data_IF_277737108698
#
_entry.id   IF_277737108698
#
_cell.length_a   1.000
_cell.length_b   1.000
_cell.length_c   1.000
_cell.angle_alpha   90.00
_cell.angle_beta   90.00
_cell.angle_gamma   90.00
#
_symmetry.space_group_name_H-M   'P 1'
#
loop_
_entity.id
_entity.type
_entity.pdbx_description
1 polymer ?
#
# COMPACT_ATOMS: atom_id res chain seq x y z
N UNK A 1 4.52 -8.12 -5.68
CA UNK A 1 5.49 -8.16 -5.35
C UNK A 1 6.98 -7.31 -5.54
N UNK A 2 6.55 -6.31 -6.75
CA UNK A 2 7.49 -5.06 -6.69
C UNK A 2 7.67 -4.11 -5.76
N UNK A 3 6.90 -4.06 -4.96
CA UNK A 3 6.81 -2.65 -3.77
C UNK A 3 7.58 -3.60 -2.59
N UNK A 4 7.32 -4.38 -2.58
CA UNK A 4 7.89 -5.51 -1.35
C UNK A 4 9.25 -5.14 -1.96
N UNK A 5 9.66 -5.88 -2.80
CA UNK A 5 11.36 -6.02 -3.41
C UNK A 5 12.51 -4.47 -3.45
N UNK A 6 11.49 -3.39 -3.74
CA UNK A 6 12.45 -2.50 -3.86
C UNK A 6 12.55 -1.98 -2.57
N UNK A 7 11.61 -2.27 -1.51
CA UNK A 7 11.82 -2.24 -0.26
C UNK A 7 13.18 -2.77 0.45
N UNK A 8 13.14 -4.25 0.52
CA UNK A 8 14.57 -4.67 0.27
C UNK A 8 15.50 -4.20 -0.20
N UNK A 9 15.42 -4.27 -1.28
CA UNK A 9 16.66 -3.77 -2.61
C UNK A 9 17.56 -2.43 -2.01
N UNK A 10 16.11 -1.43 -1.24
CA UNK A 10 16.46 -0.15 -0.63
C UNK A 10 17.89 -0.28 0.69
N UNK A 11 16.86 -1.29 1.61
CA UNK A 11 18.16 -1.75 2.48
C UNK A 11 19.13 -2.13 2.38
N UNK A 12 19.19 -2.58 1.42
CA UNK A 12 20.86 -3.80 1.61
C UNK A 12 21.60 -2.25 0.53
N UNK A 13 21.14 -1.69 0.05
CA UNK A 13 21.81 -0.71 -0.93
C UNK A 13 22.76 0.26 0.02
N UNK A 14 21.64 0.60 1.15
CA UNK A 14 21.95 1.46 2.18
C UNK A 14 22.46 1.08 3.49
N UNK A 15 23.23 -0.13 3.38
CA UNK A 15 23.73 -0.94 4.33
C UNK A 15 23.46 -1.24 5.75
N UNK A 16 22.07 -2.28 5.79
CA UNK A 16 21.64 -2.40 6.96
C UNK A 16 20.81 -1.09 7.52
N UNK A 17 20.30 -0.43 6.93
CA UNK A 17 19.80 1.31 7.91
C UNK A 17 18.74 1.01 6.85
N UNK A 18 17.59 1.37 8.23
CA UNK A 18 16.16 1.36 7.90
C UNK A 18 16.10 2.59 7.12
N UNK A 19 16.80 4.21 7.30
CA UNK A 19 16.22 5.04 7.26
C UNK A 19 16.07 5.25 5.42
N UNK A 20 16.59 5.05 4.59
CA UNK A 20 16.02 4.98 2.94
C UNK A 20 14.83 4.66 2.70
N UNK A 21 14.56 3.19 3.10
CA UNK A 21 13.15 2.44 3.48
C UNK A 21 12.21 3.20 4.10
N UNK A 22 12.40 4.08 5.04
CA UNK A 22 11.36 4.82 5.78
C UNK A 22 11.22 6.04 5.25
N UNK A 23 12.26 6.94 4.54
CA UNK A 23 11.76 8.04 3.21
C UNK A 23 11.15 7.42 2.20
N UNK A 24 11.44 6.45 1.49
CA UNK A 24 10.89 5.72 0.83
C UNK A 24 9.27 5.83 0.91
N UNK A 25 9.15 5.05 2.09
CA UNK A 25 7.48 5.00 2.46
C UNK A 25 6.84 6.40 2.75
N UNK A 26 7.68 6.98 3.36
CA UNK A 26 6.77 8.40 3.85
C UNK A 26 6.76 8.98 2.39
N UNK A 27 7.24 9.27 1.22
CA UNK A 27 7.62 9.95 0.33
C UNK A 27 5.85 8.85 -0.70
N UNK A 28 6.09 7.80 -0.39
CA UNK A 28 5.00 6.92 -1.22
C UNK A 28 3.69 7.38 -0.53
N UNK A 29 3.45 6.99 0.87
CA UNK A 29 2.42 7.67 1.49
C UNK A 29 1.78 9.06 0.82
N UNK A 30 3.05 9.82 0.83
CA UNK A 30 2.69 11.75 0.88
C UNK A 30 2.51 11.96 -0.64
N UNK A 31 2.92 10.96 -1.51
CA UNK A 31 2.90 11.12 -2.66
C UNK A 31 1.28 11.12 -3.28
N UNK A 32 0.34 9.70 -2.92
CA UNK A 32 -0.54 9.40 -2.70
C UNK A 32 -1.50 10.35 -2.02
N UNK A 33 -1.23 10.78 -1.13
CA UNK A 33 -2.26 11.53 -0.09
C UNK A 33 -2.45 12.84 -0.73
N UNK A 34 -1.48 13.30 -1.41
CA UNK A 34 -1.42 14.95 -2.43
C UNK A 34 -2.24 14.87 -3.46
N UNK A 35 -1.73 13.61 -4.37
CA UNK A 35 -1.84 13.46 -5.61
C UNK A 35 -3.33 12.82 -5.89
N UNK A 36 -3.35 11.69 -4.74
CA UNK A 36 -4.91 10.78 -4.98
C UNK A 36 -5.94 11.55 -6.00
N UNK A 37 -6.41 12.55 -5.33
CA UNK A 37 -7.46 13.77 -5.75
C UNK A 37 -7.46 13.90 -7.48
N UNK A 38 -6.13 14.36 -7.93
CA UNK A 38 -5.54 14.77 -9.12
C UNK A 38 -5.95 13.39 -9.84
N UNK A 39 -5.67 12.34 -9.13
CA UNK A 39 -5.18 11.27 -10.08
C UNK A 39 -7.12 10.84 -10.13
N UNK A 40 -7.59 11.01 -9.47
CA UNK A 40 -9.09 10.51 -9.72
C UNK A 40 -9.61 11.52 -10.74
N UNK A 41 -9.62 12.81 -10.62
CA UNK A 41 -10.21 13.56 -11.24
C UNK A 41 -9.68 12.91 -12.78
N UNK A 42 -8.81 12.79 -13.27
CA UNK A 42 -8.03 12.41 -14.11
C UNK A 42 -8.70 11.34 -14.61
N UNK A 43 -8.92 10.40 -13.91
CA UNK A 43 -9.62 8.60 -14.17
C UNK A 43 -10.99 9.10 -14.38
N UNK A 44 -11.91 10.21 -13.68
CA UNK A 44 -13.25 10.79 -14.43
C UNK A 44 -13.41 11.14 -15.48
N UNK A 45 -12.18 12.01 -16.42
CA UNK A 45 -12.77 12.90 -16.89
C UNK A 45 -12.21 11.96 -18.06
N UNK A 46 -11.42 10.81 -18.58
CA UNK A 46 -10.65 10.70 -19.84
C UNK A 46 -11.41 8.97 -19.70
N UNK A 47 -11.64 8.64 -20.75
CA UNK A 47 -12.30 7.13 -21.05
C UNK A 47 -11.71 6.39 -20.37
N UNK A 48 -12.33 5.27 -20.21
CA UNK A 48 -11.77 4.12 -18.81
C UNK A 48 -10.94 3.15 -19.47
N UNK A 49 -11.03 2.79 -20.87
CA UNK A 49 -9.88 2.04 -21.30
C UNK A 49 -8.30 2.72 -21.64
N UNK A 50 -8.74 4.38 -22.34
CA UNK A 50 -7.25 5.07 -22.53
C UNK A 50 -6.34 4.92 -20.91
N UNK A 51 -7.36 5.11 -19.76
CA UNK A 51 -7.06 5.39 -18.73
C UNK A 51 -6.29 4.22 -17.77
N UNK A 52 -7.01 3.59 -18.27
CA UNK A 52 -6.19 1.87 -17.80
C UNK A 52 -5.32 1.80 -18.73
N UNK A 53 -5.46 1.80 -19.58
CA UNK A 53 -3.93 1.42 -20.84
C UNK A 53 -2.88 2.42 -20.04
N UNK A 54 -2.78 3.66 -20.37
CA UNK A 54 -2.45 4.85 -20.00
C UNK A 54 -1.20 4.31 -18.37
N UNK A 55 -1.98 4.01 -17.27
CA UNK A 55 -1.71 3.91 -15.94
C UNK A 55 -0.77 2.43 -16.14
N UNK A 56 -1.41 1.66 -17.31
CA UNK A 56 -0.44 0.56 -16.94
C UNK A 56 0.68 0.42 -17.39
N UNK A 57 0.48 1.30 -18.92
CA UNK A 57 2.13 1.33 -19.19
C UNK A 57 3.17 2.42 -18.86
N UNK A 58 2.44 3.43 -18.08
CA UNK A 58 2.92 4.34 -16.91
C UNK A 58 4.06 3.68 -15.88
N UNK A 59 2.99 2.80 -15.48
CA UNK A 59 3.38 1.93 -14.27
C UNK A 59 4.36 1.21 -14.37
N UNK A 60 4.26 -0.07 -15.35
CA UNK A 60 5.30 -0.93 -15.86
C UNK A 60 6.89 -0.37 -16.64
N UNK A 61 6.59 0.89 -17.39
CA UNK A 61 7.75 1.79 -17.79
C UNK A 61 8.62 2.15 -16.60
N UNK A 62 7.77 2.72 -15.41
CA UNK A 62 8.34 3.12 -14.71
C UNK A 62 9.20 2.19 -13.72
N UNK A 63 8.58 1.12 -13.52
CA UNK A 63 9.00 -0.32 -12.60
C UNK A 63 10.79 -0.52 -13.64
N UNK A 64 10.17 -1.04 -15.29
CA UNK A 64 11.37 -1.32 -15.52
C UNK A 64 12.28 -0.40 -15.52
N UNK A 65 12.08 1.09 -15.88
CA UNK A 65 13.45 1.73 -15.70
C UNK A 65 14.00 1.93 -14.36
N UNK A 66 13.29 1.89 -13.00
CA UNK A 66 13.62 1.88 -11.53
C UNK A 66 14.63 0.27 -11.41
N UNK A 67 13.91 -1.11 -12.21
CA UNK A 67 14.58 -2.07 -12.41
C UNK A 67 16.57 -1.82 -12.53
N UNK A 68 16.49 -1.19 -14.18
CA UNK A 68 17.65 -1.27 -14.62
C UNK A 68 18.65 -0.18 -13.71
N UNK A 69 18.31 0.86 -13.46
CA UNK A 69 18.76 2.00 -13.03
C UNK A 69 19.40 1.00 -11.38
N UNK A 70 18.50 0.44 -10.37
CA UNK A 70 18.99 -0.76 -9.49
C UNK A 70 20.23 -1.55 -10.08
N UNK A 71 19.95 -2.10 -11.01
CA UNK A 71 21.05 -3.22 -11.62
C UNK A 71 22.10 -2.18 -11.79
N UNK A 72 22.17 -1.20 -12.43
CA UNK A 72 23.21 -0.43 -12.36
C UNK A 72 24.07 -0.46 -11.21
N UNK A 73 23.23 0.20 -10.31
CA UNK A 73 23.79 0.50 -8.99
C UNK A 73 24.48 -0.55 -7.89
N UNK A 74 23.30 -1.60 -8.20
CA UNK A 74 23.94 -3.26 -7.57
C UNK A 74 25.21 -2.97 -8.58
N UNK A 75 25.99 -3.15 -9.99
CA UNK A 75 26.94 -3.32 -10.92
C UNK A 75 28.07 -2.54 -10.24
N UNK A 76 27.79 -1.49 -10.17
CA UNK A 76 29.05 -0.10 -10.25
C UNK A 76 29.06 0.63 -8.88
N UNK A 77 28.45 0.16 -7.79
CA UNK A 77 28.22 0.27 -6.08
C UNK A 77 29.68 1.26 -5.93
N UNK A 78 30.74 0.43 -5.98
CA UNK A 78 32.26 0.53 -5.56
C UNK A 78 32.58 1.65 -6.39
N UNK A 79 32.18 2.17 -7.85
CA UNK A 79 33.28 2.95 -8.60
C UNK A 79 32.27 3.78 -8.10
N UNK A 80 30.70 4.17 -7.95
CA UNK A 80 29.69 5.09 -8.09
C UNK A 80 30.61 5.37 -6.28
N UNK A 81 30.90 4.92 -5.58
CA UNK A 81 30.57 6.37 -4.16
C UNK A 81 32.20 6.60 -4.12
N UNK A 82 32.93 6.31 -5.15
CA UNK A 82 34.18 6.88 -5.59
C UNK A 82 34.15 7.78 -6.40
N UNK A 83 33.43 7.70 -7.32
CA UNK A 83 33.09 9.29 -8.37
C UNK A 83 32.41 10.43 -7.27
N UNK A 84 32.84 11.34 -7.79
CA UNK A 84 32.46 12.70 -6.69
C UNK A 84 31.94 12.88 -5.38
N UNK A 85 32.58 12.06 -4.57
CA UNK A 85 32.83 12.23 -3.14
C UNK A 85 31.15 11.76 -2.90
N UNK A 86 30.86 10.57 -3.68
CA UNK A 86 29.68 9.68 -3.07
C UNK A 86 27.82 11.07 -3.83
N UNK A 87 28.07 11.84 -3.92
CA UNK A 87 27.05 12.61 -4.23
C UNK A 87 25.97 12.07 -5.73
N UNK A 88 26.77 11.45 -6.55
CA UNK A 88 26.61 10.62 -7.57
C UNK A 88 25.25 9.00 -7.04
N UNK A 89 26.05 8.85 -6.25
CA UNK A 89 25.40 7.29 -5.46
C UNK A 89 23.47 8.03 -4.77
N UNK A 90 23.87 9.20 -4.17
CA UNK A 90 22.71 10.29 -3.71
C UNK A 90 21.93 10.41 -4.53
N UNK A 91 22.27 11.06 -5.84
CA UNK A 91 21.63 11.34 -7.16
C UNK A 91 20.64 10.05 -7.31
N UNK A 92 21.62 9.32 -7.54
CA UNK A 92 20.57 8.26 -8.35
C UNK A 92 19.84 7.25 -7.41
N UNK A 93 19.73 7.22 -5.52
CA UNK A 93 18.56 7.37 -4.74
C UNK A 93 17.25 8.05 -4.86
N UNK A 94 17.84 9.19 -4.96
CA UNK A 94 17.07 10.47 -5.32
C UNK A 94 16.07 9.58 -6.62
N UNK A 95 16.50 9.49 -7.72
CA UNK A 95 16.15 9.19 -9.14
C UNK A 95 15.45 7.71 -8.94
N UNK A 96 15.79 6.91 -8.23
CA UNK A 96 15.40 5.62 -7.99
C UNK A 96 13.86 5.76 -7.33
N UNK A 97 13.84 6.62 -6.04
CA UNK A 97 12.87 7.01 -5.26
C UNK A 97 11.64 7.66 -6.15
N UNK A 98 12.28 8.54 -6.55
CA UNK A 98 11.33 9.27 -7.60
C UNK A 98 10.37 8.15 -8.71
N UNK A 99 11.26 7.55 -8.95
CA UNK A 99 10.63 6.55 -10.53
C UNK A 99 9.79 5.63 -9.50
N UNK A 100 10.37 5.08 -8.38
CA UNK A 100 9.11 4.10 -7.80
C UNK A 100 8.06 4.75 -7.39
N UNK A 101 7.82 6.02 -7.24
CA UNK A 101 6.29 6.70 -6.59
C UNK A 101 5.76 6.77 -8.08
N UNK A 102 6.37 7.41 -8.98
CA UNK A 102 5.62 7.37 -10.12
C UNK A 102 4.51 5.79 -10.28
N UNK A 103 5.45 5.01 -10.21
CA UNK A 103 5.21 3.66 -10.39
C UNK A 103 3.99 3.28 -9.67
N UNK A 104 4.35 3.86 -8.29
CA UNK A 104 3.03 3.67 -7.10
C UNK A 104 1.73 4.37 -7.49
N UNK A 105 2.14 5.40 -8.21
CA UNK A 105 0.73 6.63 -8.35
C UNK A 105 -0.45 5.70 -9.72
N UNK A 106 1.15 5.33 -10.74
CA UNK A 106 0.15 4.70 -11.74
C UNK A 106 -0.58 3.32 -10.82
N UNK A 107 0.10 2.66 -10.21
CA UNK A 107 -0.34 1.48 -9.90
C UNK A 107 -1.82 1.74 -9.20
N UNK A 108 -1.63 2.75 -7.98
CA UNK A 108 -3.11 3.51 -8.02
C UNK A 108 -4.30 3.25 -8.32
N UNK A 109 -3.98 4.88 -9.70
CA UNK A 109 -4.93 4.84 -10.63
C UNK A 109 -5.28 3.33 -11.65
N UNK A 110 -4.17 2.80 -11.67
CA UNK A 110 -5.14 1.13 -12.17
C UNK A 110 -6.11 0.53 -10.91
N UNK A 111 -5.63 1.04 -10.13
CA UNK A 111 -6.72 -0.19 -8.83
C UNK A 111 -7.82 0.90 -9.01
N UNK A 112 -8.12 2.36 -8.70
CA UNK A 112 -9.20 3.32 -8.63
C UNK A 112 -10.18 3.20 -9.83
N UNK A 113 -9.61 2.64 -11.17
CA UNK A 113 -9.93 2.20 -12.67
C UNK A 113 -10.56 1.29 -12.64
N UNK A 114 -9.94 -0.38 -12.08
CA UNK A 114 -10.62 -1.59 -12.03
C UNK A 114 -11.22 -1.80 -11.30
N UNK A 115 -10.70 -1.51 -9.74
CA UNK A 115 -11.44 -2.11 -8.59
C UNK A 115 -12.53 -1.17 -8.12
N UNK A 116 -12.69 -0.18 -8.50
CA UNK A 116 -13.64 0.66 -8.15
C UNK A 116 -14.62 1.42 -9.34
N UNK A 117 -14.33 1.46 -10.59
CA UNK A 117 -15.19 1.99 -11.49
C UNK A 117 -15.58 0.86 -12.25
N UNK A 118 -14.77 -0.22 -12.96
CA UNK A 118 -14.66 -1.31 -14.04
C UNK A 118 -15.71 -2.34 -12.92
N UNK A 119 -15.57 -2.45 -11.91
CA UNK A 119 -15.79 -3.89 -11.18
C UNK A 119 -17.69 -3.29 -10.94
N UNK A 120 -17.90 -2.17 -10.64
CA UNK A 120 -19.02 -1.49 -10.37
C UNK A 120 -20.56 -2.18 -11.82
N UNK A 121 -19.16 -1.83 -12.99
CA UNK A 121 -20.15 -1.28 -14.05
C UNK A 121 -19.85 -3.14 -15.23
N UNK A 122 -19.57 -3.84 -14.01
CA UNK A 122 -19.38 -5.16 -14.91
C UNK A 122 -20.13 -6.05 -14.02
N UNK A 123 -20.81 -5.61 -13.00
CA UNK A 123 -21.59 -6.45 -12.02
C UNK A 123 -22.89 -5.43 -12.59
N UNK A 124 -23.10 -4.34 -12.89
CA UNK A 124 -24.25 -3.82 -13.19
C UNK A 124 -25.16 -3.86 -12.15
N UNK A 125 -26.41 -3.90 -12.07
CA UNK A 125 -27.75 -3.48 -11.14
C UNK A 125 -27.57 -4.57 -10.05
N UNK A 126 -26.92 -5.45 -10.37
CA UNK A 126 -26.72 -6.44 -9.35
C UNK A 126 -26.17 -6.52 -8.16
N UNK A 127 -26.63 -5.70 -6.94
CA UNK A 127 -25.54 -5.50 -6.28
C UNK A 127 -25.64 -7.21 -5.24
N UNK A 128 -25.64 -8.05 -4.96
CA UNK A 128 -25.93 -9.60 -4.94
C UNK A 128 -24.15 -9.99 -5.74
N UNK A 129 -24.47 -9.60 -6.95
CA UNK A 129 -23.04 -10.25 -7.73
C UNK A 129 -21.87 -9.11 -7.28
N UNK A 130 -22.52 -8.12 -7.23
CA UNK A 130 -21.07 -7.01 -6.97
C UNK A 130 -20.81 -7.23 -5.16
N UNK A 131 -21.12 -7.71 -4.47
CA UNK A 131 -20.44 -8.29 -3.34
C UNK A 131 -19.81 -9.13 -3.27
N UNK A 132 -20.21 -10.14 -4.00
CA UNK A 132 -19.58 -11.29 -4.31
C UNK A 132 -18.24 -11.15 -5.14
N UNK A 133 -18.13 -10.61 -6.20
CA UNK A 133 -17.05 -10.11 -6.65
C UNK A 133 -16.00 -9.48 -5.96
N UNK A 134 -16.55 -7.97 -5.21
CA UNK A 134 -16.00 -7.92 -4.05
C UNK A 134 -14.88 -8.37 -3.07
N UNK A 135 -15.55 -9.57 -2.28
CA UNK A 135 -14.98 -10.16 -1.61
C UNK A 135 -13.99 -11.22 -2.60
N UNK A 136 -14.18 -11.72 -3.59
CA UNK A 136 -13.28 -12.33 -4.57
C UNK A 136 -11.81 -11.55 -4.80
N UNK A 137 -12.35 -9.93 -5.03
CA UNK A 137 -11.06 -9.42 -5.10
C UNK A 137 -10.42 -9.33 -3.65
N UNK A 138 -10.73 -9.20 -2.42
CA UNK A 138 -10.20 -8.78 -1.54
C UNK A 138 -9.90 -10.04 -1.02
N UNK A 139 -9.84 -11.34 -1.37
CA UNK A 139 -9.45 -12.58 -0.81
C UNK A 139 -7.92 -12.99 -1.72
N UNK A 140 -8.25 -12.30 -3.33
CA UNK A 140 -7.20 -12.36 -4.01
C UNK A 140 -6.15 -11.49 -3.90
N UNK A 141 -6.17 -10.13 -2.97
CA UNK A 141 -5.18 -8.98 -2.84
C UNK A 141 -4.49 -10.01 -0.91
N UNK A 142 -5.23 -9.88 -0.27
CA UNK A 142 -4.81 -11.11 0.86
C UNK A 142 -3.63 -12.17 0.85
N UNK A 143 -4.22 -13.00 -0.24
CA UNK A 143 -3.64 -14.16 -0.95
C UNK A 143 -1.76 -13.61 -2.09
N UNK A 144 -2.12 -12.40 -2.50
CA UNK A 144 -0.81 -12.37 -2.86
C UNK A 144 -0.29 -11.04 -2.19
N UNK A 145 -0.92 -10.96 -0.73
CA UNK A 145 0.29 -10.20 0.48
C UNK A 145 0.54 -11.02 0.76
N UNK A 146 0.60 -12.45 1.38
CA UNK A 146 1.31 -12.83 2.16
C UNK A 146 2.52 -13.81 1.15
N UNK A 147 1.83 -14.59 0.18
CA UNK A 147 2.73 -14.96 -1.15
C UNK A 147 3.66 -14.34 -1.78
N UNK A 148 3.56 -12.98 -1.64
CA UNK A 148 4.14 -12.00 -2.46
C UNK A 148 5.49 -11.60 -1.64
N UNK A 149 5.80 -11.84 -0.44
CA UNK A 149 6.67 -11.45 0.11
C UNK A 149 7.71 -12.83 0.54
N UNK A 150 6.46 -13.84 0.55
CA UNK A 150 7.19 -15.49 0.20
C UNK A 150 8.24 -15.79 -0.97
N UNK A 151 7.51 -15.16 -1.86
CA UNK A 151 8.53 -15.53 -3.09
C UNK A 151 9.27 -14.85 -3.54
N UNK A 152 9.45 -13.34 -2.60
CA UNK A 152 10.45 -12.31 -3.46
C UNK A 152 11.77 -12.84 -2.11
N UNK A 153 11.28 -12.98 -1.06
CA UNK A 153 12.54 -13.93 -0.05
C UNK A 153 13.19 -14.81 -0.68
N UNK A 154 12.21 -16.08 -1.65
CA UNK A 154 13.01 -17.60 -1.69
C UNK A 154 13.81 -16.91 -3.10
N UNK A 155 13.21 -15.98 -4.20
CA UNK A 155 14.16 -15.16 -5.00
C UNK A 155 15.48 -14.83 -4.88
N UNK A 156 15.43 -14.02 -3.48
CA UNK A 156 16.60 -13.31 -2.87
C UNK A 156 17.56 -14.30 -1.90
N UNK A 157 17.45 -14.98 -1.66
CA UNK A 157 17.79 -16.33 -0.91
C UNK A 157 18.59 -17.01 -2.23
N UNK A 158 17.88 -17.64 -3.01
CA UNK A 158 18.81 -18.34 -4.42
C UNK A 158 19.26 -17.53 -5.26
N UNK A 159 18.90 -16.06 -5.30
CA UNK A 159 19.40 -15.62 -6.10
C UNK A 159 19.93 -14.38 -5.95
N UNK A 160 20.80 -14.14 -6.47
CA UNK A 160 21.69 -12.59 -6.05
C UNK A 160 21.16 -11.47 -5.97
N UNK A 161 21.48 -10.30 -5.44
CA UNK A 161 20.07 -9.14 -5.68
C UNK A 161 20.29 -8.80 -7.22
N UNK A 162 20.73 -8.66 -7.58
CA UNK A 162 20.95 -8.50 -9.26
C UNK A 162 20.12 -9.47 -9.92
N UNK A 163 20.15 -10.21 -9.81
CA UNK A 163 19.36 -11.59 -10.50
C UNK A 163 17.73 -11.36 -10.09
N UNK A 164 17.51 -11.14 -8.36
CA UNK A 164 16.59 -11.01 -7.99
C UNK A 164 15.93 -10.28 -8.61
N UNK A 165 16.60 -8.86 -8.82
CA UNK A 165 16.55 -7.21 -9.48
C UNK A 165 15.47 -7.62 -10.80
N UNK A 166 16.71 -8.19 -11.41
CA UNK A 166 16.55 -8.49 -12.91
C UNK A 166 15.05 -9.11 -13.27
N UNK A 167 14.64 -10.20 -12.56
CA UNK A 167 13.96 -11.43 -12.95
C UNK A 167 12.13 -10.84 -12.39
N UNK A 168 12.02 -9.89 -10.94
CA UNK A 168 11.06 -9.35 -10.81
C UNK A 168 10.67 -8.14 -11.69
N UNK A 169 11.67 -7.72 -12.34
CA UNK A 169 11.34 -6.84 -13.36
C UNK A 169 11.19 -7.22 -14.96
N UNK A 170 11.83 -8.64 -14.99
CA UNK A 170 11.19 -9.17 -16.32
C UNK A 170 9.83 -9.43 -15.87
N UNK A 171 9.30 -10.59 -14.84
CA UNK A 171 7.99 -10.70 -14.45
C UNK A 171 7.12 -9.78 -14.59
N UNK A 172 7.19 -8.65 -14.00
CA UNK A 172 6.47 -7.38 -14.34
C UNK A 172 6.03 -7.05 -15.68
N UNK A 173 7.29 -7.24 -16.30
CA UNK A 173 6.72 -7.01 -18.01
C UNK A 173 5.62 -7.84 -18.65
N UNK A 174 6.49 -9.23 -18.02
CA UNK A 174 5.57 -10.57 -18.66
C UNK A 174 3.98 -10.05 -17.87
N UNK A 175 3.65 -9.75 -16.46
CA UNK A 175 2.77 -10.10 -16.17
C UNK A 175 1.64 -8.75 -16.64
N UNK A 176 2.58 -8.07 -17.36
CA UNK A 176 1.82 -6.47 -18.22
C UNK A 176 1.42 -6.85 -19.41
N UNK A 177 1.99 -7.33 -20.54
CA UNK A 177 1.72 -7.76 -21.54
C UNK A 177 0.29 -8.79 -21.47
N UNK A 178 -0.12 -9.56 -20.31
CA UNK A 178 -1.19 -10.37 -20.19
C UNK A 178 -2.37 -9.60 -19.88
N UNK A 179 -2.33 -8.29 -18.77
CA UNK A 179 -3.33 -7.77 -17.73
C UNK A 179 -3.47 -6.74 -19.02
N UNK A 180 -2.35 -6.48 -20.25
CA UNK A 180 -2.98 -5.62 -20.83
C UNK A 180 -4.20 -6.39 -22.20
N UNK A 181 -3.81 -7.68 -22.51
CA UNK A 181 -4.89 -8.17 -23.27
C UNK A 181 -6.07 -8.42 -22.84
N UNK A 182 -5.75 -8.74 -21.23
CA UNK A 182 -6.84 -9.43 -20.92
C UNK A 182 -7.78 -8.32 -20.37
N UNK A 183 -7.55 -7.05 -19.85
CA UNK A 183 -8.34 -5.66 -20.10
C UNK A 183 -8.53 -5.13 -20.90
N UNK A 184 -7.94 -5.32 -22.64
CA UNK A 184 -8.77 -5.27 -23.45
C UNK A 184 -9.67 -6.30 -23.99
N UNK A 185 -9.68 -7.39 -23.73
CA UNK A 185 -10.83 -8.54 -23.82
C UNK A 185 -11.76 -7.92 -23.01
N UNK A 186 -11.81 -7.62 -21.93
CA UNK A 186 -13.02 -7.53 -20.94
C UNK A 186 -13.76 -6.41 -21.57
N UNK A 187 -13.24 -4.86 -21.83
CA UNK A 187 -13.75 -4.31 -22.73
C UNK A 187 -14.02 -4.72 -23.76
N UNK A 188 -14.13 -5.35 -24.98
CA UNK A 188 -14.55 -5.58 -25.88
C UNK A 188 -16.00 -6.91 -25.58
N UNK A 189 -15.63 -7.22 -24.34
CA UNK A 189 -17.07 -8.35 -24.02
C UNK A 189 -17.95 -7.75 -23.23
N UNK A 190 -17.56 -5.92 -23.00
CA UNK A 190 -18.76 -5.78 -22.14
C UNK A 190 -18.78 -4.29 -22.78
N UNK A 191 -19.35 -4.28 -23.11
CA UNK A 191 -20.03 -2.67 -24.24
C UNK A 191 -20.67 -1.62 -23.21
N UNK A 192 -20.67 -2.00 -22.44
CA UNK A 192 -21.40 -1.10 -21.17
C UNK A 192 -20.65 -0.07 -20.44
N UNK A 193 -19.13 -0.33 -20.60
CA UNK A 193 -17.89 -0.06 -20.39
C UNK A 193 -17.60 1.02 -21.16
N UNK A 194 -18.01 1.01 -22.75
CA UNK A 194 -18.03 1.99 -23.62
C UNK A 194 -19.29 3.40 -23.52
N UNK A 195 -19.94 3.51 -22.52
CA UNK A 195 -20.91 3.85 -22.67
C UNK A 195 -20.63 5.61 -21.65
N UNK A 196 -19.42 5.31 -21.15
CA UNK A 196 -19.04 6.32 -19.94
C UNK A 196 -18.51 8.14 -20.63
N UNK A 197 -18.85 7.78 -22.26
CA UNK A 197 -18.34 9.54 -22.74
C UNK A 197 -19.42 9.63 -23.62
N UNK A 198 -20.36 9.19 -24.28
CA UNK A 198 -20.93 9.53 -25.58
C UNK A 198 -22.30 10.40 -25.00
N UNK A 199 -23.35 10.34 -23.93
CA UNK A 199 -24.11 10.83 -23.59
C UNK A 199 -23.71 12.11 -22.58
N UNK A 200 -23.00 12.57 -21.55
CA UNK A 200 -22.89 13.65 -21.21
C UNK A 200 -22.06 14.84 -21.83
N UNK A 201 -21.16 14.74 -22.64
CA UNK A 201 -20.22 15.71 -24.42
C UNK A 201 -21.45 15.76 -24.90
N UNK A 202 -22.42 14.67 -25.43
CA UNK A 202 -23.32 15.41 -26.03
C UNK A 202 -24.29 15.84 -25.93
N UNK A 203 -24.90 16.04 -24.70
CA UNK A 203 -25.53 16.54 -23.62
C UNK A 203 -25.39 17.90 -23.35
N UNK A 204 -24.10 18.63 -23.24
CA UNK A 204 -23.40 19.10 -23.14
C UNK A 204 -23.42 20.07 -23.97
N UNK A 205 -23.03 19.91 -24.86
CA UNK A 205 -22.70 20.68 -26.56
C UNK A 205 -24.51 20.49 -26.95
N UNK A 206 -25.22 19.79 -26.83
CA UNK A 206 -26.75 19.76 -27.40
C UNK A 206 -27.52 21.17 -26.51
N UNK A 207 -27.08 21.53 -25.03
CA UNK A 207 -27.72 22.35 -24.14
C UNK A 207 -27.33 23.35 -24.69
N UNK A 208 -25.46 23.24 -24.81
CA UNK A 208 -25.39 24.46 -25.11
C UNK A 208 -26.02 25.47 -26.80
N UNK A 209 -25.61 24.59 -27.30
CA UNK A 209 -27.01 24.94 -28.74
C UNK A 209 -27.85 25.36 -28.65
N UNK A 210 -28.74 24.67 -27.96
CA UNK A 210 -30.02 24.94 -27.69
C UNK A 210 -30.45 26.60 -27.35
N UNK A 211 -29.32 26.40 -26.18
CA UNK A 211 -29.08 27.83 -25.33
C UNK A 211 -28.90 28.82 -25.80
N UNK A 212 -28.09 28.88 -26.85
CA UNK A 212 -27.69 29.82 -27.73
C UNK A 212 -28.63 30.38 -29.09
N UNK A 213 -29.86 28.99 -29.66
CA UNK A 213 -30.68 29.57 -30.11
C UNK A 213 -32.05 30.08 -29.69
N UNK A 214 -32.46 29.76 -28.60
CA UNK A 214 -33.37 30.37 -27.76
C UNK A 214 -33.04 31.71 -26.96
N UNK A 215 -32.04 32.60 -26.99
CA UNK A 215 -31.58 33.52 -26.93
C UNK A 215 -31.85 34.55 -27.96
N UNK A 216 -31.78 34.05 -29.07
CA UNK A 216 -31.95 34.91 -30.85
C UNK A 216 -33.45 34.94 -30.85
N UNK A 217 -34.82 35.63 -30.87
CA UNK A 217 -35.68 36.12 -31.21
C UNK A 217 -35.74 37.04 -30.42
N UNK A 218 -36.10 38.68 -30.83
CA UNK A 218 -37.84 39.05 -31.72
C UNK A 218 -37.11 39.57 -32.72
N UNK A 219 -37.66 39.43 -34.24
CA UNK A 219 -39.14 39.93 -34.69
C UNK A 219 -39.15 41.35 -35.02
N UNK A 220 -39.37 41.24 -36.24
CA UNK A 220 -39.83 42.30 -37.32
C UNK A 220 -38.52 43.83 -37.65
N UNK A 221 -38.82 43.70 -39.13
CA UNK A 221 -38.83 45.18 -39.78
C UNK A 221 -37.54 45.13 -40.86
N UNK A 222 -38.04 44.80 -41.96
CA UNK A 222 -38.00 45.10 -43.14
C UNK A 222 -36.64 46.67 -43.63
N UNK A 223 -35.54 46.88 -44.11
CA UNK A 223 -35.46 47.51 -45.16
C UNK A 223 -33.41 47.35 -45.92
N UNK A 224 -33.65 47.44 -47.15
CA UNK A 224 -32.40 47.34 -47.92
C UNK A 224 -30.70 48.05 -47.99
N UNK A 225 -30.03 46.95 -48.59
CA UNK A 225 -29.10 47.24 -48.95
C UNK A 225 -27.61 48.70 -48.74
N UNK A 226 -26.79 47.83 -48.55
CA UNK A 226 -25.06 48.45 -48.85
C UNK A 226 -24.21 47.81 -48.61
N UNK A 227 -23.42 47.50 -49.68
CA UNK A 227 -21.80 46.53 -49.76
C UNK A 227 -20.73 47.62 -49.04
N UNK A 228 -20.28 47.64 -48.50
CA UNK A 228 -18.81 47.79 -48.30
C UNK A 228 -17.76 47.44 -46.95
N UNK A 229 -16.82 47.40 -47.51
CA UNK A 229 -15.16 47.15 -46.19
C UNK A 229 -15.43 46.02 -45.70
N UNK A 230 -14.77 44.71 -45.95
CA UNK A 230 -13.81 44.20 -45.19
C UNK A 230 -13.01 44.96 -44.33
N UNK A 231 -12.90 44.73 -42.96
CA UNK A 231 -12.05 45.31 -42.14
C UNK A 231 -12.38 44.34 -40.91
N UNK A 232 -11.55 43.68 -40.30
CA UNK A 232 -11.66 43.02 -38.57
C UNK A 232 -12.05 41.86 -38.48
N UNK A 233 -11.17 40.65 -39.10
CA UNK A 233 -11.66 39.50 -38.07
C UNK A 233 -10.73 40.32 -36.65
N UNK A 234 -12.02 40.10 -35.93
CA UNK A 234 -10.90 40.57 -34.52
C UNK A 234 -11.56 38.95 -33.57
N UNK A 235 -10.66 38.00 -33.68
CA UNK A 235 -11.15 36.67 -33.02
C UNK A 235 -11.51 37.27 -31.31
N UNK A 236 -12.32 37.73 -30.65
CA UNK A 236 -12.09 37.72 -29.22
C UNK A 236 -11.28 36.18 -28.53
N UNK A 237 -10.12 36.41 -28.49
CA UNK A 237 -9.03 36.46 -27.43
C UNK A 237 -9.50 35.05 -26.71
N UNK A 238 -9.50 33.67 -26.59
CA UNK A 238 -9.18 32.76 -25.68
C UNK A 238 -8.23 33.38 -24.52
N UNK A 239 -9.21 33.58 -23.17
CA UNK A 239 -8.49 33.96 -21.88
C UNK A 239 -6.71 33.04 -21.90
N UNK A 240 -5.49 33.67 -22.27
CA UNK A 240 -4.67 33.19 -22.18
C UNK A 240 -4.89 33.01 -20.36
N UNK A 241 -4.83 31.71 -20.10
CA UNK A 241 -4.99 30.50 -19.01
C UNK A 241 -3.14 31.17 -18.51
N UNK A 242 -2.92 32.34 -17.64
CA UNK A 242 -1.80 32.64 -17.60
C UNK A 242 -1.61 31.71 -16.23
N UNK A 243 0.34 31.70 -16.48
CA UNK A 243 1.05 30.11 -15.76
C UNK A 243 0.57 30.07 -14.43
N UNK A 244 0.16 31.21 -13.82
CA UNK A 244 -0.44 31.20 -12.13
C UNK A 244 -1.79 30.18 -12.28
N UNK A 245 -2.74 30.47 -13.13
CA UNK A 245 -3.96 29.66 -13.28
C UNK A 245 -3.72 28.18 -13.47
N UNK A 246 -2.97 28.48 -14.29
CA UNK A 246 -2.26 26.24 -14.68
C UNK A 246 -1.58 25.77 -13.25
N UNK A 247 -0.72 26.55 -12.65
CA UNK A 247 -0.27 26.00 -11.10
C UNK A 247 -1.31 26.14 -10.05
N UNK A 248 -2.16 26.90 -9.96
CA UNK A 248 -3.72 26.97 -9.07
C UNK A 248 -4.08 25.71 -9.72
N UNK A 249 -4.12 25.49 -11.04
CA UNK A 249 -5.65 24.31 -11.10
C UNK A 249 -5.34 22.89 -10.22
N UNK A 250 -4.30 22.61 -10.63
CA UNK A 250 -4.34 21.22 -9.08
C UNK A 250 -4.98 21.45 -7.82
N UNK A 251 -4.56 22.30 -7.14
CA UNK A 251 -5.24 22.66 -6.05
C UNK A 251 -6.64 23.26 -5.90
N UNK A 252 -7.12 23.92 -7.00
CA UNK A 252 -8.38 23.97 -7.44
C UNK A 252 -9.21 22.67 -7.22
N UNK A 253 -8.62 21.83 -8.11
CA UNK A 253 -8.96 19.84 -8.32
C UNK A 253 -8.99 19.58 -6.73
N UNK A 254 -7.78 19.44 -6.05
CA UNK A 254 -8.01 18.80 -4.83
C UNK A 254 -9.07 19.77 -3.79
N UNK A 255 -9.05 20.96 -4.14
CA UNK A 255 -10.22 21.54 -2.88
C UNK A 255 -11.66 21.21 -3.34
N UNK A 256 -11.74 21.00 -4.58
CA UNK A 256 -13.42 20.83 -4.98
C UNK A 256 -13.31 18.99 -5.01
N UNK A 257 -12.58 18.61 -4.77
CA UNK A 257 -13.08 16.93 -4.11
C UNK A 257 -12.47 17.00 -3.09
N UNK A 258 -12.47 17.32 -2.29
CA UNK A 258 -12.61 17.41 -0.58
C UNK A 258 -13.91 17.72 -0.33
N UNK A 259 -14.14 19.15 -1.23
CA UNK A 259 -15.45 19.78 -0.84
C UNK A 259 -16.88 18.66 -1.00
N UNK A 260 -16.43 18.35 -2.36
CA UNK A 260 -17.29 16.92 -3.05
C UNK A 260 -17.23 15.79 -2.16
N UNK A 261 -16.54 15.28 -1.38
CA UNK A 261 -16.51 14.60 -0.62
C UNK A 261 -17.24 14.59 0.79
N UNK A 262 -16.89 15.65 1.63
CA UNK A 262 -17.56 16.45 2.44
C UNK A 262 -18.64 16.39 2.83
N UNK A 263 -19.25 16.28 1.53
CA UNK A 263 -20.90 16.67 1.48
C UNK A 263 -21.52 15.89 0.97
N UNK A 264 -20.99 14.12 0.34
CA UNK A 264 -21.56 12.74 0.55
C UNK A 264 -22.07 12.82 1.76
N UNK A 265 -23.47 11.79 1.50
CA UNK A 265 -23.94 11.03 2.66
C UNK A 265 -23.02 9.71 3.37
N UNK A 266 -22.41 9.39 2.78
CA UNK A 266 -21.66 8.21 3.19
C UNK A 266 -20.29 8.73 3.89
N UNK A 267 -19.79 10.02 3.91
CA UNK A 267 -18.83 10.58 4.43
C UNK A 267 -18.54 10.08 6.14
N UNK A 268 -19.54 9.94 7.00
CA UNK A 268 -19.22 9.56 8.21
C UNK A 268 -18.77 7.92 8.05
N UNK A 269 -18.67 7.01 7.37
CA UNK A 269 -18.85 5.83 7.37
C UNK A 269 -17.36 5.76 6.13
N UNK A 270 -17.28 6.49 5.59
CA UNK A 270 -15.80 6.79 5.13
C UNK A 270 -14.91 7.10 6.37
N UNK A 271 -14.82 8.58 6.98
CA UNK A 271 -13.93 8.28 7.92
C UNK A 271 -13.69 6.93 9.08
N UNK A 272 -15.13 6.86 9.30
CA UNK A 272 -14.91 5.34 10.20
C UNK A 272 -13.77 4.28 9.81
N UNK A 273 -13.89 4.30 8.44
CA UNK A 273 -13.03 3.31 7.75
C UNK A 273 -11.49 4.00 7.48
N UNK A 274 -11.18 5.35 7.71
CA UNK A 274 -10.11 5.74 7.57
C UNK A 274 -9.75 5.82 9.24
N UNK A 275 -10.44 5.90 10.05
CA UNK A 275 -9.79 5.38 11.44
C UNK A 275 -9.49 3.75 11.62
N UNK A 276 -9.72 3.03 11.16
CA UNK A 276 -10.24 1.66 11.29
C UNK A 276 -8.27 1.56 10.71
N UNK A 277 -7.80 2.39 9.83
CA UNK A 277 -6.53 2.29 8.96
C UNK A 277 -5.54 3.02 9.84
N UNK A 278 -6.01 3.83 11.16
CA UNK A 278 -4.91 4.19 12.28
C UNK A 278 -4.50 3.09 13.07
N UNK A 279 -4.80 1.64 13.15
CA UNK A 279 -4.49 1.06 14.47
C UNK A 279 -3.40 0.45 14.24
N UNK A 280 -2.38 0.59 15.17
CA UNK A 280 -1.20 -0.10 14.61
C UNK A 280 -1.07 -2.04 14.83
N UNK A 281 -1.78 -2.19 16.00
CA UNK A 281 -2.33 -3.24 16.09
C UNK A 281 -2.50 -4.72 14.76
N UNK A 282 -1.88 -3.95 13.53
CA UNK A 282 -1.82 -5.05 12.48
C UNK A 282 -0.52 -5.65 12.65
N UNK A 283 -0.64 -6.99 12.01
CA UNK A 283 0.77 -7.73 12.02
C UNK A 283 1.12 -6.75 10.81
N UNK A 284 2.15 -6.13 11.32
CA UNK A 284 2.77 -4.94 10.44
C UNK A 284 4.05 -5.04 11.20
N UNK A 285 5.11 -4.03 10.65
CA UNK A 285 6.50 -4.12 11.38
C UNK A 285 6.71 -3.67 12.59
N UNK A 286 5.37 -3.23 13.50
CA UNK A 286 5.44 -2.65 15.00
C UNK A 286 5.25 -3.55 15.65
N UNK A 287 4.16 -4.23 15.54
CA UNK A 287 3.42 -5.42 16.06
C UNK A 287 4.64 -6.25 15.90
N UNK A 288 5.46 -6.95 14.73
CA UNK A 288 6.36 -7.78 14.46
C UNK A 288 7.59 -7.48 15.14
N UNK A 289 7.96 -5.99 15.26
CA UNK A 289 8.73 -5.69 15.84
C UNK A 289 8.79 -5.51 17.55
N UNK A 290 7.49 -5.46 17.81
CA UNK A 290 7.35 -5.81 19.39
C UNK A 290 7.39 -7.36 19.64
N UNK A 291 7.05 -7.98 18.54
CA UNK A 291 7.09 -9.43 18.77
C UNK A 291 8.46 -10.14 19.18
N UNK A 292 9.18 -9.75 18.65
CA UNK A 292 11.05 -9.89 18.78
C UNK A 292 11.54 -9.35 19.99
N UNK A 293 11.13 -8.57 20.48
CA UNK A 293 11.56 -7.66 21.59
C UNK A 293 10.82 -8.59 22.96
N UNK A 294 9.77 -8.95 22.74
CA UNK A 294 9.50 -9.92 23.94
C UNK A 294 9.80 -11.85 23.67
N UNK A 295 11.32 -11.87 22.90
CA UNK A 295 11.83 -12.93 22.44
C UNK A 295 10.73 -14.47 22.02
N UNK A 296 10.11 -13.79 20.89
CA UNK A 296 9.03 -14.62 20.09
C UNK A 296 9.87 -14.82 18.91
N UNK A 297 10.23 -16.30 18.70
CA UNK A 297 10.98 -16.75 17.38
C UNK A 297 10.39 -16.21 16.19
N UNK A 298 10.96 -16.55 15.17
CA UNK A 298 10.91 -16.11 13.77
C UNK A 298 9.82 -17.23 13.46
N UNK A 299 9.77 -18.21 13.69
CA UNK A 299 8.90 -19.30 13.07
C UNK A 299 7.36 -19.38 13.80
N UNK A 300 7.55 -18.97 15.16
CA UNK A 300 6.27 -18.80 15.90
C UNK A 300 5.65 -17.28 14.89
N UNK A 301 6.14 -16.12 14.63
CA UNK A 301 5.83 -15.22 14.01
C UNK A 301 5.16 -15.09 13.33
N UNK A 302 5.78 -16.34 11.88
CA UNK A 302 5.45 -16.49 11.00
C UNK A 302 4.04 -17.32 10.64
N UNK A 303 4.30 -18.31 11.88
CA UNK A 303 2.96 -18.91 11.94
C UNK A 303 1.67 -18.06 12.72
N UNK A 304 2.02 -17.23 13.39
CA UNK A 304 0.66 -16.08 13.72
C UNK A 304 0.20 -15.38 12.36
N UNK A 305 1.60 -14.57 11.65
CA UNK A 305 0.91 -14.07 10.55
C UNK A 305 0.13 -15.07 9.44
N UNK A 306 0.34 -16.09 9.22
CA UNK A 306 -0.11 -17.37 8.50
C UNK A 306 -1.70 -17.38 9.26
N UNK A 307 -2.07 -17.31 10.42
CA UNK A 307 -3.04 -17.89 11.12
C UNK A 307 -4.10 -16.51 10.65
N UNK A 308 -3.59 -15.18 11.14
CA UNK A 308 -4.14 -14.08 10.78
C UNK A 308 -4.52 -13.74 8.85
N UNK A 309 -3.34 -14.49 7.98
CA UNK A 309 -4.35 -14.42 6.72
C UNK A 309 -5.45 -15.46 7.01
N UNK A 310 -5.95 -16.65 6.98
CA UNK A 310 -6.51 -17.16 7.24
C UNK A 310 -8.04 -16.76 8.02
N UNK A 311 -7.99 -15.77 8.76
CA UNK A 311 -8.93 -15.69 9.33
C UNK A 311 -9.16 -13.87 9.06
N UNK A 312 -8.42 -13.21 8.06
CA UNK A 312 -8.42 -12.07 6.96
C UNK A 312 -9.43 -12.95 6.25
N UNK A 313 -9.42 -14.29 4.99
CA UNK A 313 -9.94 -14.70 4.23
C UNK A 313 -11.43 -15.47 4.88
N UNK A 314 -11.74 -15.50 6.29
CA UNK A 314 -12.47 -16.04 7.08
C UNK A 314 -13.40 -14.50 7.09
N UNK A 315 -12.95 -13.62 7.00
CA UNK A 315 -13.51 -12.49 7.25
C UNK A 315 -14.53 -12.43 5.85
N UNK A 316 -13.89 -12.19 4.93
CA UNK A 316 -15.02 -12.10 3.71
C UNK A 316 -16.01 -13.54 3.63
N UNK A 317 -15.56 -14.33 3.75
CA UNK A 317 -17.04 -15.16 3.79
C UNK A 317 -17.78 -14.86 4.85
N UNK A 318 -17.34 -14.43 6.11
CA UNK A 318 -18.36 -13.84 7.11
C UNK A 318 -19.11 -12.67 6.52
N UNK A 319 -18.27 -12.00 6.07
CA UNK A 319 -18.87 -10.42 5.45
C UNK A 319 -20.22 -11.43 4.18
N UNK A 320 -19.97 -12.00 3.06
CA UNK A 320 -20.59 -12.25 2.47
C UNK A 320 -21.87 -13.16 2.59
N UNK A 321 -21.85 -13.93 4.00
CA UNK A 321 -23.15 -14.49 4.79
C UNK A 321 -23.83 -13.68 5.73
N UNK A 322 -23.00 -12.83 6.38
CA UNK A 322 -23.97 -12.06 7.30
C UNK A 322 -25.09 -10.90 6.24
N UNK A 323 -24.11 -10.16 5.27
CA UNK A 323 -24.51 -9.47 4.55
C UNK A 323 -26.01 -10.28 3.54
N UNK A 324 -26.10 -11.99 3.36
CA UNK A 324 -26.93 -12.10 3.11
C UNK A 324 -28.36 -12.59 4.13
N UNK A 325 -28.20 -12.92 4.88
CA UNK A 325 -28.92 -12.62 6.21
C UNK A 325 -29.36 -11.19 6.84
N UNK A 326 -28.53 -10.10 7.40
CA UNK A 326 -28.90 -9.17 8.12
C UNK A 326 -28.88 -7.76 7.14
N UNK A 327 -28.44 -7.80 5.78
CA UNK A 327 -28.26 -7.15 5.22
C UNK A 327 -26.92 -5.79 5.09
N UNK A 328 -26.80 -5.24 4.55
CA UNK A 328 -25.47 -4.47 4.20
C UNK A 328 -25.11 -3.46 5.45
N UNK A 329 -26.29 -2.72 6.14
CA UNK A 329 -25.64 -1.73 7.39
C UNK A 329 -25.81 -2.68 8.30
N UNK A 330 -26.44 -3.25 8.91
CA UNK A 330 -26.31 -4.39 9.71
C UNK A 330 -25.44 -4.78 10.33
N UNK A 331 -24.95 -5.37 8.84
CA UNK A 331 -23.38 -6.30 8.80
C UNK A 331 -22.15 -5.71 8.80
N UNK A 332 -22.02 -4.03 8.86
CA UNK A 332 -21.09 -3.02 8.95
C UNK A 332 -21.00 -2.99 10.60
N UNK A 333 -22.65 -3.12 11.45
CA UNK A 333 -22.70 -2.61 12.81
C UNK A 333 -21.96 -4.22 13.70
N UNK A 334 -22.59 -5.05 12.98
CA UNK A 334 -22.09 -6.50 13.87
C UNK A 334 -20.54 -6.98 13.75
N UNK A 335 -19.88 -6.14 12.94
CA UNK A 335 -18.40 -6.08 11.84
C UNK A 335 -18.04 -5.45 13.39
N UNK A 336 -18.45 -3.96 13.55
CA UNK A 336 -17.79 -2.85 14.44
C UNK A 336 -18.01 -3.60 15.84
N UNK A 337 -18.96 -4.41 16.21
CA UNK A 337 -19.34 -4.63 17.67
C UNK A 337 -18.32 -6.09 17.86
N UNK A 338 -17.69 -6.57 16.70
CA UNK A 338 -16.46 -8.25 16.85
C UNK A 338 -15.15 -7.91 17.28
N UNK A 339 -14.94 -6.60 16.42
CA UNK A 339 -14.04 -5.66 16.13
C UNK A 339 -13.84 -5.27 17.53
N UNK A 340 -14.40 -4.51 18.44
CA UNK A 340 -14.67 -3.35 19.48
C UNK A 340 -14.11 -4.71 20.40
N UNK A 341 -14.96 -5.92 20.70
CA UNK A 341 -15.23 -7.22 21.48
C UNK A 341 -13.66 -7.74 21.74
N UNK A 342 -13.12 -7.64 20.24
CA UNK A 342 -11.51 -8.29 20.44
C UNK A 342 -10.33 -7.19 20.50
N UNK A 343 -10.44 -5.58 20.46
CA UNK A 343 -9.76 -5.00 20.70
C UNK A 343 -10.25 -4.68 22.33
N UNK A 344 -10.87 -4.97 23.30
CA UNK A 344 -11.73 -5.03 24.04
C UNK A 344 -10.09 -6.08 25.22
N UNK A 345 -10.50 -7.32 24.22
CA UNK A 345 -9.34 -8.72 24.70
C UNK A 345 -7.85 -7.80 24.86
N UNK A 346 -7.69 -7.26 23.48
CA UNK A 346 -6.54 -6.83 23.39
C UNK A 346 -5.89 -5.70 24.94
N UNK A 347 -6.81 -5.00 25.20
CA UNK A 347 -6.62 -3.90 25.98
C UNK A 347 -6.77 -4.28 27.67
N UNK A 348 -7.16 -5.34 27.72
CA UNK A 348 -7.06 -6.44 29.11
C UNK A 348 -5.81 -7.16 28.85
N UNK A 349 -5.42 -7.69 27.84
CA UNK A 349 -3.95 -7.98 27.43
C UNK A 349 -3.01 -7.29 27.78
N UNK A 350 -3.28 -5.93 27.88
CA UNK A 350 -1.83 -5.16 28.47
C UNK A 350 -1.82 -4.88 29.99
N UNK A 351 -2.83 -5.37 30.76
CA UNK A 351 -3.20 -4.49 31.81
C UNK A 351 -2.70 -6.32 32.76
N UNK A 352 -2.86 -7.36 31.66
CA UNK A 352 -2.53 -8.39 32.34
C UNK A 352 -1.24 -8.66 33.13
N UNK A 353 -0.64 -9.66 34.25
CA UNK A 353 0.51 -9.64 35.07
C UNK A 353 1.51 -10.55 33.69
N UNK A 354 2.51 -9.69 33.99
CA UNK A 354 3.34 -10.18 33.33
C UNK A 354 4.00 -9.49 31.65
N UNK A 355 2.68 -8.45 31.89
CA UNK A 355 3.04 -7.52 30.54
C UNK A 355 4.20 -5.96 31.19
N UNK A 356 4.53 -5.59 30.15
CA UNK A 356 5.67 -4.29 30.20
C UNK A 356 4.97 -3.15 31.01
N UNK A 357 3.18 -3.18 30.70
CA UNK A 357 2.52 -2.03 31.64
C UNK A 357 1.98 -3.06 32.69
N UNK A 358 2.56 -4.10 33.16
CA UNK A 358 2.18 -4.34 34.40
C UNK A 358 1.59 -3.19 35.43
N UNK A 359 0.52 -2.73 35.94
CA UNK A 359 0.01 -2.02 37.50
C UNK A 359 0.54 -1.85 37.83
N UNK A 360 0.95 -2.89 38.84
CA UNK A 360 2.11 -3.43 39.99
C UNK A 360 3.53 -3.39 39.67
N UNK A 361 3.72 -2.88 38.55
CA UNK A 361 5.58 -2.39 38.33
C UNK A 361 5.71 -1.59 37.92
N UNK A 362 6.08 -0.23 38.13
CA UNK A 362 5.66 0.75 37.81
C UNK A 362 7.12 0.79 36.75
N UNK A 363 6.55 1.01 35.15
CA UNK A 363 7.58 0.84 33.93
C UNK A 363 8.23 2.62 33.96
N UNK A 364 7.95 3.33 34.56
CA UNK A 364 9.25 4.25 35.43
C UNK A 364 10.22 4.03 36.13
N UNK A 365 10.65 2.97 37.00
CA UNK A 365 11.58 1.99 37.79
C UNK A 365 12.57 1.93 36.66
N UNK A 366 12.32 1.21 35.69
CA UNK A 366 13.63 0.47 34.55
C UNK A 366 13.88 1.96 34.27
N UNK A 367 13.19 2.91 33.77
CA UNK A 367 13.31 3.61 33.24
C UNK A 367 14.76 5.07 33.66
N UNK A 368 14.08 5.14 35.19
CA UNK A 368 14.50 5.74 36.76
C UNK A 368 16.32 4.93 36.87
N UNK A 369 16.28 3.98 36.82
CA UNK A 369 17.13 3.02 37.21
C UNK A 369 18.53 3.16 36.31
N UNK A 370 17.94 3.24 34.17
CA UNK A 370 19.20 3.33 33.33
C UNK A 370 19.40 4.64 33.10
N UNK A 371 18.69 5.87 33.78
CA UNK A 371 19.16 7.36 34.00
C UNK A 371 19.90 7.70 34.50
N UNK A 372 19.59 7.19 36.10
CA UNK A 372 19.91 7.18 37.45
C UNK A 372 21.23 6.40 38.09
N UNK A 373 21.57 5.52 37.28
CA UNK A 373 22.71 4.59 37.95
C UNK A 373 23.84 4.77 36.87
N UNK A 374 24.59 5.45 37.12
CA UNK A 374 26.05 5.26 36.34
C UNK A 374 26.66 3.94 36.83
N UNK A 375 26.19 2.59 36.68
CA UNK A 375 27.01 1.38 36.45
C UNK A 375 27.94 1.29 35.09
N UNK A 376 29.39 1.27 35.69
CA UNK A 376 30.46 1.15 34.36
C UNK A 376 30.32 -0.24 33.87
N UNK A 377 29.93 -0.10 32.36
CA UNK A 377 29.86 -1.05 31.67
C UNK A 377 30.99 -2.45 31.83
N UNK A 378 30.63 -3.73 31.81
CA UNK A 378 31.33 -4.95 31.91
C UNK A 378 32.58 -4.51 30.48
N UNK A 379 33.69 -4.33 31.31
CA UNK A 379 35.22 -4.51 30.49
C UNK A 379 34.93 -5.28 29.07
N UNK A 380 34.69 -4.54 28.11
CA UNK A 380 35.00 -5.45 26.67
C UNK A 380 36.79 -5.57 26.59
N UNK A 381 37.14 -6.86 27.09
CA UNK A 381 37.80 -7.41 26.71
C UNK A 381 37.85 -7.75 25.05
N UNK A 382 39.04 -7.23 24.16
CA UNK A 382 39.17 -7.28 22.77
C UNK A 382 40.52 -7.98 22.23
N UNK A 383 41.30 -7.98 21.64
CA UNK A 383 40.41 -9.06 20.43
C UNK A 383 41.23 -10.06 20.18
N UNK A 384 40.25 -11.22 19.13
CA UNK A 384 40.91 -11.93 18.80
C UNK A 384 39.75 -13.05 18.00
N UNK A 385 39.94 -13.05 17.03
CA UNK A 385 38.36 -14.69 16.36
C UNK A 385 37.57 -14.26 15.66
N UNK A 386 37.68 -14.66 14.37
CA UNK A 386 36.37 -14.47 13.74
C UNK A 386 34.89 -15.75 14.09
N UNK A 387 33.76 -15.53 14.32
CA UNK A 387 32.92 -16.18 13.93
C UNK A 387 32.28 -16.44 12.40
N UNK A 388 32.88 -17.40 12.48
CA UNK A 388 32.59 -18.62 10.84
C UNK A 388 31.28 -18.96 11.25
N UNK A 389 30.17 -18.22 10.27
CA UNK A 389 28.73 -18.59 9.98
C UNK A 389 28.66 -20.12 9.02
N UNK A 390 28.77 -21.08 10.05
CA UNK A 390 28.42 -22.34 9.85
C UNK A 390 26.94 -22.61 9.29
N UNK A 391 26.32 -23.02 8.47
CA UNK A 391 24.94 -23.68 8.27
C UNK A 391 24.92 -24.90 8.83
N UNK A 392 24.76 -25.74 9.50
CA UNK A 392 24.38 -26.81 8.90
C UNK A 392 23.17 -27.55 9.21
N UNK A 393 22.62 -27.92 8.27
CA UNK A 393 21.53 -28.59 8.52
C UNK A 393 21.32 -30.45 8.45
N UNK A 394 21.41 -30.90 9.33
CA UNK A 394 21.62 -32.72 9.41
C UNK A 394 20.34 -32.85 10.74
N UNK A 395 19.57 -34.73 10.45
CA UNK A 395 19.04 -35.07 11.43
C UNK A 395 19.30 -35.62 12.78
N UNK A 396 18.87 -35.79 13.38
CA UNK A 396 19.26 -36.40 14.75
C UNK A 396 19.24 -38.11 14.36
N UNK A 397 20.61 -39.06 14.71
CA UNK A 397 20.83 -39.90 14.91
C UNK A 397 21.02 -40.72 16.40
N UNK A 398 20.33 -41.18 17.05
CA UNK A 398 20.38 -42.24 18.09
C UNK A 398 21.71 -42.82 17.78
N UNK A 399 22.66 -42.65 19.21
CA UNK A 399 22.76 -43.33 19.94
C UNK A 399 23.83 -43.30 21.10
N UNK A 400 23.89 -43.54 22.24
CA UNK A 400 24.52 -44.40 23.11
C UNK A 400 25.66 -44.10 23.94
N UNK A 401 26.14 -43.34 25.19
CA UNK A 401 27.10 -43.95 26.06
C UNK A 401 27.88 -42.67 26.60
N UNK A 402 27.79 -42.98 28.07
CA UNK A 402 28.63 -43.25 29.05
C UNK A 402 29.10 -41.49 29.53
N UNK A 403 28.89 -41.32 30.87
CA UNK A 403 29.33 -41.10 31.63
C UNK A 403 30.68 -40.38 31.80
N UNK A 404 30.57 -38.96 32.41
CA UNK A 404 31.42 -38.35 33.55
C UNK A 404 30.80 -37.09 34.11
N UNK A 405 31.15 -37.37 35.82
CA UNK A 405 30.09 -35.67 36.48
C UNK A 405 31.16 -34.93 36.79
N UNK A 406 30.75 -33.46 36.60
CA UNK A 406 31.51 -32.37 37.69
C UNK A 406 30.54 -30.99 36.98
N UNK A 407 30.51 -30.51 38.34
CA UNK A 407 29.82 -29.08 38.33
C UNK A 407 28.71 -28.75 37.69
N UNK A 408 27.26 -28.72 38.57
CA UNK A 408 26.57 -28.27 38.52
C UNK A 408 26.33 -26.49 38.86
N UNK A 409 26.99 -25.46 37.97
CA UNK A 409 26.14 -24.06 37.66
C UNK A 409 24.83 -24.29 38.19
N UNK A 410 24.10 -23.48 39.05
CA UNK A 410 22.79 -23.40 39.46
C UNK A 410 22.15 -22.40 37.68
N UNK A 411 21.66 -23.65 36.87
CA UNK A 411 20.51 -22.97 36.28
C UNK A 411 20.00 -22.12 36.49
N UNK A 412 20.63 -20.82 36.03
CA UNK A 412 19.18 -19.80 35.85
C UNK A 412 18.54 -19.52 34.59
N UNK A 413 17.60 -20.30 34.64
CA UNK A 413 16.48 -20.56 33.81
C UNK A 413 15.87 -19.47 33.90
N UNK A 414 15.45 -19.14 32.38
CA UNK A 414 14.82 -18.16 32.19
C UNK A 414 13.39 -18.22 32.67
N UNK A 415 12.99 -17.14 33.92
CA UNK A 415 11.90 -17.38 34.45
C UNK A 415 10.65 -17.27 33.18
N UNK A 416 9.90 -18.29 33.59
CA UNK A 416 8.44 -17.96 32.27
C UNK A 416 7.94 -16.44 31.97
N UNK A 417 8.64 -15.98 31.08
CA UNK A 417 7.92 -14.81 31.14
C UNK A 417 6.50 -14.88 30.58
N UNK A 418 5.77 -14.20 31.13
CA UNK A 418 4.29 -15.20 31.33
C UNK A 418 3.76 -14.67 29.62
N UNK A 419 4.40 -15.92 28.59
CA UNK A 419 3.14 -15.40 27.69
C UNK A 419 1.78 -15.70 27.49
N UNK A 420 1.02 -15.58 28.38
CA UNK A 420 -0.70 -15.41 28.70
C UNK A 420 -0.70 -13.86 27.72
N UNK A 421 -0.33 -12.66 28.73
CA UNK A 421 -0.65 -11.35 28.11
C UNK A 421 -0.40 -11.33 26.58
N UNK A 422 0.71 -11.89 26.24
CA UNK A 422 1.30 -11.55 24.78
C UNK A 422 0.80 -12.93 23.61
N UNK A 423 0.27 -13.76 24.02
CA UNK A 423 -0.91 -14.80 23.52
C UNK A 423 -2.21 -14.40 23.08
N UNK A 424 -2.47 -13.85 24.45
CA UNK A 424 -4.03 -12.93 24.28
C UNK A 424 -3.94 -11.76 23.60
N UNK A 425 -3.26 -11.38 23.90
CA UNK A 425 -2.85 -9.72 22.90
C UNK A 425 -2.68 -10.29 21.46
N UNK A 426 -1.60 -11.03 21.23
CA UNK A 426 -1.95 -11.61 19.08
C UNK A 426 -2.94 -12.44 19.05
N UNK A 427 -3.72 -13.25 19.75
CA UNK A 427 -5.34 -14.26 19.57
C UNK A 427 -6.46 -12.44 19.37
N UNK A 428 -5.99 -11.70 20.27
CA UNK A 428 -7.27 -10.64 19.88
C UNK A 428 -6.83 -9.88 18.67
N UNK A 429 -5.59 -9.57 18.33
CA UNK A 429 -4.99 -9.03 16.78
C UNK A 429 -5.62 -9.98 15.52
N UNK A 430 -5.56 -11.58 15.97
CA UNK A 430 -5.93 -12.46 14.78
C UNK A 430 -7.13 -12.34 14.78
N UNK A 431 -7.85 -12.45 15.97
CA UNK A 431 -9.54 -12.60 15.69
C UNK A 431 -9.99 -11.58 15.13
N UNK A 432 -9.49 -9.85 15.35
CA UNK A 432 -9.58 -9.10 15.01
C UNK A 432 -9.71 -8.56 13.05
N UNK A 433 -9.38 -9.67 12.61
CA UNK A 433 -9.34 -9.65 11.07
C UNK A 433 -10.48 -10.54 10.68
N UNK A 434 -11.64 -11.14 11.30
CA UNK A 434 -12.59 -11.78 10.92
C UNK A 434 -13.52 -10.28 10.78
#
# INVERSE_FOLDING_TARGET
MWHFAVSVFLVELYGNSLLLTAVYGLVVAGSVLLLGAIIGDWVDKNSRLKVAQTSLVVQNASVILCGIILMIIFLFKTQLLTLYHGWLLTMCYILVITIANIANLASTATAITIQRDWIVVVAGEDRSKLADMNATIRRIDQLTNILAPMAVGQIMTFGSPMIGCGFISGWNLMSMCVEYLLLWKVYQKTPTLALKCSKVEESELRQLNIKKENDMKPAEGVQLIVEKDVTGFEPQREKEVGCAARIAEPFITFRDGWVAYYNQPVFLAGMGLAFLYMTVLGFDCITTGYAYTQGLSGSVLSLLMGASAITGIMGTVAFTWLRRKCGLIRTGLISGVAQLSCLVLCAISVFMPGSPLDLTVSPFADISARLFENEPLPTIASPGGEPEVAFATGMPNLLNGSTTPAYADPEMSPEPVPLISVSLLFAGVIAARV
#
